data_IF_440168138872
#
_entry.id   IF_440168138872
#
_cell.length_a   1.000
_cell.length_b   1.000
_cell.length_c   1.000
_cell.angle_alpha   90.00
_cell.angle_beta   90.00
_cell.angle_gamma   90.00
#
_symmetry.space_group_name_H-M   'P 1'
#
loop_
_entity.id
_entity.type
_entity.pdbx_description
1 polymer ?
#
# COMPACT_ATOMS: atom_id res chain seq x y z
N UNK A 1 10.71 8.27 10.27
CA UNK A 1 10.11 9.29 10.59
C UNK A 1 11.70 10.40 10.00
N UNK A 2 11.68 11.13 9.15
CA UNK A 2 12.43 12.21 8.58
C UNK A 2 12.26 12.43 7.55
N UNK A 3 11.68 14.05 7.35
CA UNK A 3 11.10 15.06 6.94
C UNK A 3 12.36 16.02 6.43
N UNK A 4 12.77 16.28 5.06
CA UNK A 4 13.65 16.95 4.82
C UNK A 4 12.97 18.33 4.20
N UNK A 5 13.03 19.64 4.72
CA UNK A 5 12.56 20.49 3.65
C UNK A 5 13.31 21.52 2.92
N UNK A 6 13.63 21.53 1.38
CA UNK A 6 14.19 22.77 1.15
C UNK A 6 13.60 23.87 0.88
N UNK A 7 14.50 24.67 1.65
CA UNK A 7 13.79 26.55 1.60
C UNK A 7 13.97 26.81 0.50
N UNK A 8 12.66 27.76 -0.35
CA UNK A 8 12.31 28.35 -1.08
C UNK A 8 11.06 29.68 -1.15
N UNK A 9 11.37 30.97 -1.58
CA UNK A 9 10.69 32.31 -0.79
C UNK A 9 9.29 32.47 -2.16
N UNK A 10 8.46 32.62 -0.96
CA UNK A 10 7.27 33.99 -1.11
C UNK A 10 5.94 33.34 -2.03
N UNK A 11 4.69 33.46 -1.60
CA UNK A 11 3.89 32.32 -1.78
C UNK A 11 3.88 30.81 -0.81
N UNK A 12 3.11 31.34 0.04
CA UNK A 12 3.09 29.54 1.05
C UNK A 12 3.04 28.36 0.33
N UNK A 13 3.94 28.47 -0.60
CA UNK A 13 3.79 26.98 -1.95
C UNK A 13 3.86 25.86 -0.41
N UNK A 14 2.36 24.98 -0.65
CA UNK A 14 1.78 24.04 0.12
C UNK A 14 3.27 22.93 0.63
N UNK A 15 3.22 22.51 1.45
CA UNK A 15 3.89 21.48 1.76
C UNK A 15 3.51 19.82 1.79
N UNK A 16 4.11 19.58 0.52
CA UNK A 16 4.30 18.25 -0.09
C UNK A 16 4.23 17.36 1.17
N UNK A 17 3.54 16.04 1.12
CA UNK A 17 3.26 15.20 2.16
C UNK A 17 3.41 13.54 0.94
N UNK A 18 4.18 12.56 1.39
CA UNK A 18 4.23 11.62 0.99
C UNK A 18 3.11 10.72 1.83
N UNK A 19 2.57 9.95 1.22
CA UNK A 19 1.36 9.43 2.00
C UNK A 19 1.98 7.52 2.20
N UNK A 20 2.82 7.43 3.48
CA UNK A 20 3.51 6.23 3.62
C UNK A 20 2.94 5.25 3.99
N UNK A 21 3.40 3.57 4.34
CA UNK A 21 2.49 2.80 4.89
C UNK A 21 1.49 1.70 3.89
N UNK A 22 1.08 2.47 2.86
CA UNK A 22 0.27 1.90 1.35
C UNK A 22 0.76 0.97 1.13
N UNK A 23 1.66 -0.05 0.79
CA UNK A 23 2.34 -1.49 0.55
C UNK A 23 2.27 -2.00 1.32
N UNK A 24 2.86 -1.78 2.72
CA UNK A 24 3.08 -2.35 3.91
C UNK A 24 1.12 -2.68 4.24
N UNK A 25 0.12 -1.80 4.08
CA UNK A 25 -1.16 -1.74 4.31
C UNK A 25 -2.07 -3.00 2.94
N UNK A 26 -1.60 -3.15 2.35
CA UNK A 26 -2.31 -3.86 1.45
C UNK A 26 -1.30 -5.72 1.21
N UNK A 27 -0.02 -5.39 2.26
CA UNK A 27 0.83 -7.11 2.31
C UNK A 27 -0.14 -7.49 3.76
N UNK A 28 -0.79 -6.64 4.89
CA UNK A 28 -1.57 -6.71 6.00
C UNK A 28 -2.77 -7.55 5.40
N UNK A 29 -3.34 -6.90 4.26
CA UNK A 29 -4.50 -7.21 3.80
C UNK A 29 -4.71 -8.67 3.38
N UNK A 30 -3.41 -8.79 1.91
CA UNK A 30 -3.18 -9.80 2.04
C UNK A 30 -3.03 -10.72 2.88
N UNK A 31 -2.25 -10.90 3.88
CA UNK A 31 -2.27 -11.64 4.67
C UNK A 31 -3.16 -12.28 6.09
N UNK A 32 -4.68 -11.02 6.10
CA UNK A 32 -5.58 -11.28 6.97
C UNK A 32 -6.74 -12.35 5.94
N UNK A 33 -6.62 -11.81 4.68
CA UNK A 33 -7.38 -12.31 4.01
C UNK A 33 -7.15 -13.56 3.72
N UNK A 34 -5.63 -14.16 3.41
CA UNK A 34 -4.93 -15.64 3.54
C UNK A 34 -5.38 -16.22 4.48
N UNK A 35 -5.14 -15.75 5.47
CA UNK A 35 -5.67 -16.23 7.45
C UNK A 35 -7.08 -16.88 6.97
N UNK A 36 -7.98 -15.78 6.52
CA UNK A 36 -9.73 -16.13 6.66
C UNK A 36 -9.84 -17.18 5.64
N UNK A 37 -9.15 -16.96 4.60
CA UNK A 37 -9.29 -17.93 3.67
C UNK A 37 -8.67 -19.91 3.89
N UNK A 38 -8.16 -20.04 4.92
CA UNK A 38 -7.51 -20.90 4.98
C UNK A 38 -6.17 -20.89 3.92
N UNK A 39 -6.04 -20.25 3.64
CA UNK A 39 -4.81 -20.26 2.97
C UNK A 39 -3.28 -20.39 3.78
N UNK A 40 -2.49 -21.06 3.79
CA UNK A 40 -0.99 -21.00 4.21
C UNK A 40 -0.17 -19.86 3.38
N UNK A 41 0.53 -18.53 4.52
CA UNK A 41 1.54 -17.36 3.47
C UNK A 41 2.51 -17.54 4.68
N UNK A 42 3.96 -16.67 3.98
CA UNK A 42 4.89 -16.41 4.28
C UNK A 42 4.47 -15.41 5.81
N UNK A 43 4.81 -15.73 7.05
CA UNK A 43 4.94 -14.72 7.95
C UNK A 43 5.85 -13.67 8.15
N UNK A 44 5.98 -12.93 8.93
CA UNK A 44 7.13 -11.53 9.02
C UNK A 44 8.28 -12.23 10.01
N UNK A 45 8.10 -13.30 10.62
CA UNK A 45 9.31 -14.04 11.02
C UNK A 45 9.47 -14.96 11.00
N UNK A 46 10.54 -14.99 10.53
CA UNK A 46 11.94 -16.43 10.80
C UNK A 46 11.89 -17.75 11.86
N UNK A 47 11.14 -17.13 13.15
CA UNK A 47 11.07 -18.01 14.53
C UNK A 47 9.60 -18.98 14.17
N UNK A 48 9.75 -20.08 14.34
CA UNK A 48 8.49 -20.92 14.67
C UNK A 48 8.42 -20.87 15.92
N UNK A 49 9.02 -21.29 16.82
CA UNK A 49 8.80 -21.08 18.69
C UNK A 49 9.48 -20.34 19.22
N UNK A 50 9.04 -20.18 20.28
CA UNK A 50 9.40 -19.25 21.49
C UNK A 50 10.82 -20.11 22.03
N UNK A 51 11.71 -19.47 23.08
CA UNK A 51 12.68 -20.34 23.57
C UNK A 51 12.52 -21.52 24.17
N UNK A 52 11.03 -21.07 24.52
CA UNK A 52 10.37 -22.24 25.85
C UNK A 52 9.03 -23.29 24.60
N UNK A 53 9.64 -23.49 23.48
CA UNK A 53 9.14 -24.43 22.51
C UNK A 53 7.33 -24.07 22.49
N UNK A 54 6.92 -22.76 22.70
CA UNK A 54 5.92 -22.48 22.12
C UNK A 54 5.80 -21.93 20.80
N UNK A 55 4.61 -22.15 19.99
CA UNK A 55 4.31 -22.14 18.52
C UNK A 55 4.66 -20.75 18.64
N UNK A 56 5.16 -19.66 17.92
CA UNK A 56 5.02 -18.03 17.61
C UNK A 56 4.25 -18.15 16.46
N UNK A 57 4.31 -18.82 15.32
CA UNK A 57 3.37 -18.38 14.27
C UNK A 57 1.75 -19.05 14.52
N UNK A 58 0.79 -18.27 14.23
CA UNK A 58 -0.44 -18.35 13.90
C UNK A 58 -0.64 -19.11 12.83
N UNK A 59 -1.96 -19.94 13.14
CA UNK A 59 -2.55 -20.88 11.87
C UNK A 59 -2.79 -20.08 10.74
N UNK A 60 -2.21 -20.56 9.75
CA UNK A 60 -2.31 -20.26 8.42
C UNK A 60 -0.71 -19.23 8.15
N UNK A 61 0.40 -19.46 8.58
CA UNK A 61 1.48 -18.95 9.19
C UNK A 61 2.56 -20.06 8.32
N UNK A 62 3.19 -20.01 7.62
CA UNK A 62 4.78 -20.62 7.89
C UNK A 62 5.64 -19.77 7.74
N UNK A 63 6.99 -19.96 8.74
CA UNK A 63 7.78 -19.14 8.71
C UNK A 63 8.40 -18.00 7.63
N UNK A 64 9.32 -17.18 7.55
CA UNK A 64 9.06 -15.85 6.53
C UNK A 64 10.91 -17.12 5.57
N UNK A 65 10.65 -16.95 4.74
CA UNK A 65 11.52 -18.18 3.71
C UNK A 65 11.55 -19.41 3.30
N UNK A 66 10.57 -20.00 4.31
CA UNK A 66 9.84 -21.61 4.33
C UNK A 66 9.44 -21.86 3.01
N UNK A 67 8.66 -20.73 2.09
CA UNK A 67 8.29 -20.77 1.09
C UNK A 67 9.14 -20.90 -0.37
N UNK A 68 10.73 -20.88 -0.01
CA UNK A 68 11.61 -20.69 -0.80
C UNK A 68 12.52 -22.11 -0.75
N UNK A 69 12.70 -22.67 0.36
CA UNK A 69 13.16 -23.72 0.57
C UNK A 69 12.15 -24.87 -0.32
N UNK A 70 11.20 -25.28 -0.84
CA UNK A 70 10.54 -26.05 -1.59
C UNK A 70 10.66 -25.66 -3.19
N UNK A 71 10.77 -24.49 -3.28
CA UNK A 71 11.18 -24.49 -4.60
C UNK A 71 9.41 -23.37 -5.18
N UNK A 72 8.91 -23.15 -4.33
CA UNK A 72 7.46 -22.53 -4.93
C UNK A 72 6.87 -21.27 -3.65
N UNK A 73 7.27 -20.33 -4.40
CA UNK A 73 6.79 -19.11 -3.65
C UNK A 73 5.60 -19.15 -3.11
N UNK A 74 5.13 -19.05 -1.86
CA UNK A 74 3.36 -18.73 -1.70
C UNK A 74 2.97 -17.27 -2.35
N UNK A 75 1.71 -17.19 -2.77
CA UNK A 75 1.14 -15.80 -3.45
C UNK A 75 1.63 -15.06 -3.03
N UNK A 76 1.37 -14.52 -1.60
CA UNK A 76 1.96 -12.96 -1.34
C UNK A 76 3.51 -12.81 -1.84
N UNK A 77 4.28 -14.01 -2.01
CA UNK A 77 5.95 -13.53 -2.24
C UNK A 77 6.18 -13.47 -3.87
N UNK A 78 5.01 -14.33 -4.49
CA UNK A 78 4.90 -14.05 -6.07
C UNK A 78 4.42 -12.55 -6.35
N UNK A 79 3.50 -12.27 -5.50
CA UNK A 79 3.24 -10.47 -5.75
C UNK A 79 4.35 -9.13 -5.50
N UNK A 80 4.69 -9.12 -3.85
CA UNK A 80 5.72 -8.49 -3.06
C UNK A 80 6.93 -8.64 -3.38
N UNK A 81 7.28 -10.32 -3.89
CA UNK A 81 8.67 -10.32 -3.90
C UNK A 81 9.48 -11.01 -2.23
N UNK A 82 10.49 -11.95 -2.39
CA UNK A 82 10.97 -11.98 -1.56
C UNK A 82 12.23 -11.57 -1.47
N UNK A 83 13.48 -12.68 -0.89
CA UNK A 83 14.97 -12.53 -1.10
C UNK A 83 15.41 -12.90 -2.29
N UNK A 84 16.00 -12.13 -3.05
CA UNK A 84 16.84 -12.61 -4.27
C UNK A 84 15.25 -12.63 -5.31
N UNK A 85 14.30 -12.48 -5.09
CA UNK A 85 13.62 -11.99 -5.99
C UNK A 85 12.35 -10.82 -6.17
N UNK A 86 12.47 -10.03 -7.47
CA UNK A 86 11.80 -8.45 -7.12
C UNK A 86 10.31 -8.91 -7.45
N UNK A 87 9.68 -7.71 -6.70
CA UNK A 87 8.20 -7.60 -6.81
C UNK A 87 7.49 -7.43 -8.01
N UNK A 88 6.65 -7.70 -7.90
CA UNK A 88 5.92 -7.59 -9.23
C UNK A 88 4.80 -6.90 -9.09
N UNK A 89 4.87 -6.01 -8.26
CA UNK A 89 4.16 -4.94 -7.80
C UNK A 89 4.93 -3.58 -7.48
N UNK A 90 4.73 -2.52 -8.18
CA UNK A 90 5.75 -1.43 -8.14
C UNK A 90 4.64 -0.26 -7.84
N UNK A 91 4.57 0.20 -6.57
CA UNK A 91 3.58 1.34 -5.97
C UNK A 91 4.22 2.84 -5.99
N UNK A 92 3.47 3.70 -7.08
CA UNK A 92 3.79 4.70 -7.02
C UNK A 92 3.58 5.28 -6.06
N UNK A 93 4.40 6.45 -5.38
CA UNK A 93 4.46 7.33 -4.27
C UNK A 93 3.17 8.62 -4.44
N UNK A 94 2.01 8.48 -3.73
CA UNK A 94 0.99 8.87 -3.27
C UNK A 94 1.62 10.34 -2.50
N UNK A 95 1.81 11.40 -3.48
CA UNK A 95 2.04 12.93 -3.10
C UNK A 95 0.84 13.26 -2.61
N UNK A 96 0.62 14.53 -1.69
CA UNK A 96 -0.48 14.83 -1.40
C UNK A 96 -0.37 16.21 -0.76
N UNK A 97 -0.98 17.31 -1.07
CA UNK A 97 -0.62 18.77 -0.55
C UNK A 97 -2.07 19.31 0.55
N UNK A 98 -2.13 20.15 1.30
CA UNK A 98 -3.31 20.59 1.77
C UNK A 98 -4.26 21.96 1.18
N UNK A 99 -5.38 21.62 0.81
CA UNK A 99 -6.24 21.89 0.22
C UNK A 99 -5.96 23.14 0.71
N UNK A 100 -5.65 23.95 1.58
CA UNK A 100 -5.18 25.62 1.50
C UNK A 100 -4.41 26.16 1.22
N UNK A 101 -3.60 25.64 0.37
CA UNK A 101 -2.32 25.46 -0.27
C UNK A 101 -2.59 26.17 -1.86
N UNK A 102 -2.02 27.72 -2.20
CA UNK A 102 -2.39 28.35 -2.89
C UNK A 102 -1.17 28.17 -4.12
N UNK A 103 -0.77 27.48 -5.31
CA UNK A 103 0.32 27.13 -6.20
C UNK A 103 -0.34 26.61 -7.44
N UNK A 104 0.71 26.81 -8.69
CA UNK A 104 0.16 25.72 -9.96
C UNK A 104 0.17 24.22 -9.19
N UNK A 105 -0.87 23.71 -9.65
CA UNK A 105 -1.15 21.94 -9.65
C UNK A 105 0.01 21.77 -10.69
N UNK A 106 0.70 20.62 -9.87
CA UNK A 106 1.25 19.66 -10.66
C UNK A 106 0.37 18.86 -10.74
N UNK A 107 0.12 17.80 -11.71
CA UNK A 107 -1.01 16.91 -12.37
C UNK A 107 -0.69 16.14 -11.15
N UNK A 108 0.64 15.65 -10.59
CA UNK A 108 0.40 14.24 -10.06
C UNK A 108 0.21 14.55 -8.03
N UNK A 109 -0.14 15.89 -7.66
CA UNK A 109 0.03 16.30 -6.72
C UNK A 109 -1.61 15.87 -6.11
N UNK A 110 -2.25 15.45 -4.80
CA UNK A 110 -3.52 15.10 -4.67
C UNK A 110 -3.64 16.02 -3.97
N UNK A 111 -5.02 16.85 -3.53
CA UNK A 111 -5.44 17.70 -2.42
C UNK A 111 -5.87 16.99 -1.42
N UNK A 112 -5.92 17.22 -0.18
CA UNK A 112 -6.52 16.46 0.90
C UNK A 112 -6.46 17.77 2.18
N UNK A 113 -7.33 17.29 3.38
CA UNK A 113 -7.56 18.25 4.03
C UNK A 113 -6.32 17.41 5.31
N UNK A 114 -5.50 18.39 5.39
CA UNK A 114 -4.59 18.16 6.14
C UNK A 114 -4.15 19.00 7.40
N UNK A 115 -4.26 17.88 8.69
CA UNK A 115 -4.23 18.99 9.84
C UNK A 115 -3.61 18.03 11.01
N UNK A 116 -3.11 18.92 11.91
CA UNK A 116 -2.21 18.52 13.33
C UNK A 116 -2.79 18.70 14.37
N UNK A 117 -3.04 17.95 15.05
CA UNK A 117 -3.37 17.50 16.50
C UNK A 117 -2.10 17.50 17.22
N UNK A 118 -2.30 18.15 18.11
CA UNK A 118 -1.27 18.68 19.23
C UNK A 118 -1.54 17.87 20.68
N UNK A 119 -0.98 16.50 20.82
CA UNK A 119 -1.76 15.78 22.04
C UNK A 119 -0.14 16.22 23.17
N UNK A 120 -0.67 17.01 24.25
CA UNK A 120 -0.17 16.63 25.41
C UNK A 120 -0.22 15.67 26.61
N UNK A 121 0.70 14.30 26.15
CA UNK A 121 0.50 13.54 27.49
C UNK A 121 0.98 14.01 28.77
N UNK A 122 -0.13 14.07 29.70
CA UNK A 122 0.26 14.35 31.35
C UNK A 122 0.88 12.85 31.76
N UNK A 123 1.98 13.27 32.52
CA UNK A 123 2.34 12.29 33.50
C UNK A 123 1.37 11.95 34.49
N UNK A 124 1.28 10.41 34.54
CA UNK A 124 0.57 9.79 35.67
C UNK A 124 0.15 10.43 36.88
N UNK A 125 -0.82 10.78 38.01
CA UNK A 125 -0.49 11.69 39.00
C UNK A 125 0.00 13.02 38.61
N UNK A 126 0.30 13.39 37.57
CA UNK A 126 0.69 15.14 37.82
C UNK A 126 0.16 16.00 36.71
N UNK A 127 -0.19 17.18 37.09
CA UNK A 127 -0.28 18.27 35.89
C UNK A 127 0.71 18.15 34.94
N UNK A 128 2.17 17.70 35.32
CA UNK A 128 3.29 17.77 33.72
C UNK A 128 3.09 17.49 32.82
N UNK A 129 3.29 18.24 31.45
CA UNK A 129 3.25 17.57 30.15
C UNK A 129 4.83 16.58 30.08
N UNK A 130 4.89 15.27 29.54
CA UNK A 130 5.62 14.10 29.57
C UNK A 130 6.36 14.35 28.27
N UNK A 131 5.58 14.93 26.75
CA UNK A 131 5.94 15.13 25.29
C UNK A 131 5.05 15.49 24.76
N UNK A 132 4.88 16.17 24.00
CA UNK A 132 4.48 16.82 22.80
C UNK A 132 4.31 16.17 21.25
N UNK A 133 3.42 15.61 21.08
CA UNK A 133 3.34 14.40 19.93
C UNK A 133 2.34 15.85 18.92
N UNK A 134 3.10 15.96 18.11
CA UNK A 134 2.30 16.41 16.72
C UNK A 134 2.24 14.98 15.75
N UNK A 135 0.97 14.57 15.89
CA UNK A 135 -0.08 13.54 14.81
C UNK A 135 -0.32 14.45 13.81
N UNK A 136 0.07 14.20 12.52
CA UNK A 136 -0.58 14.71 11.05
C UNK A 136 -1.51 13.85 10.77
N UNK A 137 -3.06 14.11 10.46
CA UNK A 137 -3.88 13.51 9.97
C UNK A 137 -4.09 14.28 8.60
N UNK A 138 -4.78 13.07 7.56
CA UNK A 138 -4.99 13.61 6.26
C UNK A 138 -6.61 13.19 6.03
N UNK A 139 -7.22 14.03 5.31
CA UNK A 139 -8.71 13.68 5.07
C UNK A 139 -9.23 13.74 3.38
N UNK A 140 -9.81 13.02 2.87
CA UNK A 140 -10.03 13.39 1.36
C UNK A 140 -10.08 11.82 0.80
N UNK A 141 -10.22 11.97 -0.55
CA UNK A 141 -9.71 10.84 -1.35
C UNK A 141 -8.35 11.31 -2.11
N UNK A 142 -7.99 9.91 -2.84
CA UNK A 142 -6.55 9.98 -3.41
C UNK A 142 -6.68 8.71 -4.04
N UNK A 143 -6.18 8.80 -4.73
CA UNK A 143 -5.89 7.84 -5.88
C UNK A 143 -4.22 6.74 -6.22
N UNK A 144 -3.95 5.83 -5.77
CA UNK A 144 -2.99 4.78 -5.61
C UNK A 144 -3.08 4.06 -6.48
N UNK A 145 -1.48 4.39 -7.43
CA UNK A 145 -1.62 3.34 -8.56
C UNK A 145 -0.13 2.57 -8.04
N UNK A 146 -0.80 1.18 -8.95
CA UNK A 146 -0.23 0.36 -8.71
C UNK A 146 0.24 -0.35 -10.02
N UNK A 147 1.69 -0.53 -10.10
CA UNK A 147 2.08 -0.89 -11.48
C UNK A 147 2.70 -2.56 -11.54
N UNK A 148 2.24 -3.36 -12.49
CA UNK A 148 2.68 -4.22 -12.54
C UNK A 148 3.64 -4.73 -13.44
N UNK A 149 4.98 -4.83 -12.91
CA UNK A 149 6.67 -5.04 -13.57
C UNK A 149 6.15 -6.16 -14.70
N UNK A 150 5.64 -7.18 -14.46
CA UNK A 150 4.84 -8.05 -15.34
C UNK A 150 3.74 -8.63 -15.51
N UNK A 151 3.44 -9.36 -16.39
CA UNK A 151 1.81 -9.85 -16.19
C UNK A 151 1.78 -10.76 -15.17
N UNK A 152 0.41 -10.24 -14.77
CA UNK A 152 -0.55 -11.50 -13.35
C UNK A 152 -0.76 -12.20 -14.04
N UNK A 153 -0.31 -13.43 -13.40
CA UNK A 153 -1.68 -15.00 -13.47
C UNK A 153 -2.95 -14.58 -13.21
N UNK A 154 -4.38 -15.32 -13.62
CA UNK A 154 -5.48 -14.99 -13.15
C UNK A 154 -5.74 -15.19 -11.38
N UNK A 155 -5.33 -16.21 -11.03
CA UNK A 155 -4.73 -16.64 -9.66
C UNK A 155 -4.21 -15.14 -8.60
N UNK A 156 -2.76 -14.72 -9.22
CA UNK A 156 -2.12 -13.71 -8.17
C UNK A 156 -3.18 -12.43 -8.83
N UNK A 157 -3.91 -12.17 -9.97
CA UNK A 157 -4.47 -10.78 -10.00
C UNK A 157 -6.04 -11.00 -8.82
N UNK A 158 -6.12 -12.10 -8.99
CA UNK A 158 -7.50 -12.45 -8.37
C UNK A 158 -7.34 -12.51 -6.75
N UNK A 159 -6.47 -13.15 -5.97
CA UNK A 159 -6.14 -12.24 -4.35
C UNK A 159 -5.79 -10.97 -4.68
N UNK A 160 -4.71 -10.80 -5.52
CA UNK A 160 -4.50 -8.89 -5.47
C UNK A 160 -5.81 -8.41 -5.41
N UNK A 161 -6.43 -8.16 -6.13
CA UNK A 161 -7.95 -7.44 -6.14
C UNK A 161 -8.96 -7.80 -4.91
N UNK A 162 -8.89 -9.07 -4.27
CA UNK A 162 -9.77 -9.57 -3.37
C UNK A 162 -9.00 -8.93 -2.14
N UNK A 163 -7.65 -8.83 -2.21
CA UNK A 163 -6.72 -8.16 -1.16
C UNK A 163 -7.18 -6.57 -0.73
N UNK A 164 -6.88 -6.08 -2.05
CA UNK A 164 -7.60 -4.45 -2.10
C UNK A 164 -8.93 -4.37 -1.82
N UNK A 165 -9.89 -5.44 -1.86
CA UNK A 165 -11.28 -4.73 -1.47
C UNK A 165 -11.29 -5.47 -0.05
N UNK A 166 -10.65 -6.39 0.55
CA UNK A 166 -10.29 -6.54 1.86
C UNK A 166 -9.81 -5.27 2.76
N UNK A 167 -8.80 -4.47 2.71
CA UNK A 167 -7.33 -3.63 3.04
C UNK A 167 -8.36 -2.77 3.45
N UNK A 168 -9.43 -2.28 3.39
CA UNK A 168 -10.09 -1.12 4.19
C UNK A 168 -10.32 -2.07 5.51
N UNK A 169 -10.81 -2.86 5.90
CA UNK A 169 -11.27 -3.37 7.13
C UNK A 169 -9.82 -3.60 8.20
N UNK A 170 -8.72 -3.26 7.37
CA UNK A 170 -7.38 -3.61 8.46
C UNK A 170 -7.50 -1.89 8.57
N UNK A 171 -7.98 -0.72 7.81
CA UNK A 171 -7.34 0.35 7.96
C UNK A 171 -5.92 1.17 8.16
N UNK A 172 -5.35 2.58 7.36
CA UNK A 172 -3.93 2.41 7.14
C UNK A 172 -3.66 3.37 8.74
N UNK A 173 -2.46 2.91 9.11
CA UNK A 173 -1.37 3.83 9.65
C UNK A 173 -1.81 2.98 11.25
N UNK A 174 -1.04 4.32 12.35
CA UNK A 174 -1.00 3.34 13.57
C UNK A 174 -1.85 3.39 14.99
N UNK A 175 -2.99 4.65 14.35
CA UNK A 175 -4.29 4.79 15.25
C UNK A 175 -5.25 4.01 15.12
N UNK A 176 -5.42 3.26 14.00
CA UNK A 176 -6.53 2.78 13.34
C UNK A 176 -7.03 2.34 14.38
N UNK A 177 -6.78 1.63 15.94
CA UNK A 177 -8.13 1.10 16.92
C UNK A 177 -8.53 2.39 17.73
N UNK A 178 -8.12 3.74 17.22
CA UNK A 178 -8.95 5.02 18.08
C UNK A 178 -9.76 5.45 16.78
N UNK A 179 -10.40 5.12 16.13
CA UNK A 179 -11.08 5.49 14.87
C UNK A 179 -10.58 5.85 13.84
N UNK A 180 -9.17 6.34 13.74
CA UNK A 180 -8.24 6.96 12.51
C UNK A 180 -7.94 5.95 11.62
N UNK A 181 -7.39 6.17 10.48
CA UNK A 181 -7.22 5.34 9.34
C UNK A 181 -8.08 4.94 8.44
N UNK A 182 -8.94 5.13 9.06
CA UNK A 182 -10.27 4.56 7.93
C UNK A 182 -10.31 5.13 6.50
N UNK A 183 -10.77 3.99 5.40
CA UNK A 183 -10.39 3.94 4.07
C UNK A 183 -11.77 3.42 3.08
N UNK A 184 -12.15 3.82 2.62
CA UNK A 184 -12.80 3.61 1.45
C UNK A 184 -12.64 3.56 0.43
N UNK A 185 -12.39 2.75 -0.69
CA UNK A 185 -12.56 1.99 -1.60
C UNK A 185 -13.31 2.55 -2.45
N UNK A 186 -13.15 3.40 -3.10
CA UNK A 186 -14.58 4.37 -4.41
C UNK A 186 -14.24 3.32 -5.85
N UNK A 187 -13.35 3.26 -6.00
CA UNK A 187 -13.00 2.89 -7.84
C UNK A 187 -11.85 2.04 -7.78
N UNK A 188 -11.88 0.38 -8.54
CA UNK A 188 -10.65 -0.33 -9.06
C UNK A 188 -11.41 -0.07 -10.52
N UNK A 189 -9.33 0.20 -10.93
CA UNK A 189 -9.48 -0.14 -12.61
C UNK A 189 -8.12 -0.90 -12.61
N UNK A 190 -8.29 -1.73 -13.66
CA UNK A 190 -7.09 -2.54 -14.52
C UNK A 190 -7.05 -2.10 -15.82
N UNK A 191 -5.84 -1.31 -16.27
CA UNK A 191 -5.65 -1.06 -17.29
C UNK A 191 -3.97 -1.38 -17.56
N UNK A 192 -4.00 -1.22 -19.11
CA UNK A 192 -2.70 -1.77 -19.86
C UNK A 192 -3.09 -0.14 -20.25
N UNK A 193 -0.93 0.65 -19.86
CA UNK A 193 -0.54 2.18 -20.54
C UNK A 193 0.51 1.14 -21.50
N UNK A 194 0.36 2.17 -22.83
CA UNK A 194 1.75 2.06 -23.26
C UNK A 194 2.18 3.32 -23.70
N UNK A 195 3.57 3.47 -23.45
CA UNK A 195 3.82 4.81 -23.67
C UNK A 195 4.91 5.09 -24.55
N UNK A 196 4.58 5.51 -25.77
CA UNK A 196 5.35 6.01 -26.86
C UNK A 196 5.82 7.05 -26.71
N UNK A 197 7.58 6.96 -26.62
CA UNK A 197 8.33 8.03 -26.74
C UNK A 197 8.95 7.95 -28.34
N UNK A 198 9.11 9.06 -29.00
CA UNK A 198 9.32 9.68 -29.83
C UNK A 198 10.22 11.16 -30.11
N UNK A 199 10.52 11.72 -31.17
CA UNK A 199 11.61 12.74 -31.22
C UNK A 199 10.29 13.06 -32.16
N UNK A 200 9.96 15.18 -31.91
CA UNK A 200 9.58 15.38 -32.65
C UNK A 200 10.54 16.11 -34.23
N UNK A 201 10.04 16.81 -34.86
CA UNK A 201 10.79 17.22 -35.93
C UNK A 201 11.78 18.38 -35.21
N UNK A 202 11.93 18.87 -34.06
CA UNK A 202 12.67 20.04 -33.04
C UNK A 202 13.57 18.84 -31.93
N UNK A 203 13.55 17.56 -32.18
CA UNK A 203 14.25 17.10 -30.99
C UNK A 203 13.59 16.88 -29.43
N UNK A 204 12.34 17.38 -29.86
CA UNK A 204 11.63 17.13 -28.41
C UNK A 204 11.18 15.83 -28.21
N UNK A 205 11.12 15.21 -27.28
CA UNK A 205 10.73 14.01 -26.71
C UNK A 205 9.36 14.31 -26.64
N UNK A 206 8.47 13.44 -27.04
CA UNK A 206 6.76 13.62 -27.13
C UNK A 206 6.47 12.03 -26.46
N UNK A 207 5.96 11.90 -25.79
CA UNK A 207 5.13 11.19 -25.18
C UNK A 207 3.71 10.84 -25.48
N UNK A 208 3.34 9.73 -25.84
CA UNK A 208 2.15 9.74 -26.22
C UNK A 208 1.72 8.21 -25.39
N UNK A 209 0.52 8.27 -24.58
CA UNK A 209 -0.13 7.40 -23.71
C UNK A 209 -1.03 6.68 -24.49
N UNK A 210 -1.50 5.66 -25.13
CA UNK A 210 -2.51 4.82 -25.16
C UNK A 210 -3.34 4.14 -23.99
N UNK A 211 -4.00 4.09 -23.35
CA UNK A 211 -4.47 3.30 -22.36
C UNK A 211 -5.83 2.06 -23.00
N UNK A 212 -5.90 0.99 -22.35
CA UNK A 212 -6.87 -0.11 -22.53
C UNK A 212 -7.37 -0.66 -21.31
N UNK A 213 -8.61 -0.67 -20.71
CA UNK A 213 -9.33 -0.88 -19.92
C UNK A 213 -9.29 -2.47 -19.55
N UNK A 214 -8.93 -3.26 -18.77
CA UNK A 214 -8.51 -4.50 -18.98
C UNK A 214 -9.60 -5.06 -17.93
N UNK A 215 -10.96 -4.77 -18.22
CA UNK A 215 -12.21 -5.07 -17.81
C UNK A 215 -12.31 -6.91 -17.25
N UNK A 216 -12.36 -7.12 -18.25
CA UNK A 216 -13.21 -8.46 -18.56
C UNK A 216 -11.71 -9.31 -17.65
N UNK A 217 -10.13 -9.61 -17.94
CA UNK A 217 -9.57 -9.77 -16.64
C UNK A 217 -9.60 -9.67 -15.63
N UNK A 218 -9.92 -8.20 -15.49
CA UNK A 218 -10.13 -8.04 -13.41
C UNK A 218 -11.24 -8.81 -13.73
N UNK A 219 -12.29 -9.35 -14.15
CA UNK A 219 -13.64 -10.18 -13.79
C UNK A 219 -12.74 -11.71 -13.79
N UNK A 220 -12.11 -12.08 -14.46
CA UNK A 220 -11.70 -13.59 -14.71
C UNK A 220 -10.47 -13.69 -13.57
N UNK A 221 -9.53 -13.08 -13.00
CA UNK A 221 -9.07 -13.00 -11.95
C UNK A 221 -9.54 -12.89 -10.64
N UNK A 222 -10.91 -12.12 -10.35
CA UNK A 222 -11.30 -12.55 -9.39
C UNK A 222 -12.72 -13.98 -9.31
N UNK A 223 -12.43 -14.43 -10.41
CA UNK A 223 -13.27 -15.66 -10.30
C UNK A 223 -12.42 -16.73 -10.08
N UNK A 224 -10.85 -16.65 -10.50
CA UNK A 224 -9.87 -17.27 -10.54
C UNK A 224 -9.76 -17.72 -8.87
N UNK A 225 -10.10 -16.46 -7.99
CA UNK A 225 -9.89 -17.21 -6.45
C UNK A 225 -10.92 -16.48 -5.66
N UNK A 226 -11.29 -17.40 -4.50
CA UNK A 226 -10.66 -18.91 -4.32
C UNK A 226 -11.10 -19.59 -5.38
N UNK A 227 -10.38 -21.29 -5.86
CA UNK A 227 -10.94 -22.50 -5.98
C UNK A 227 -11.35 -22.70 -4.38
N UNK A 228 -12.31 -23.62 -3.58
CA UNK A 228 -12.41 -23.94 -3.14
C UNK A 228 -11.53 -24.84 -2.86
N UNK A 229 -10.25 -24.80 -1.47
CA UNK A 229 -9.41 -26.27 -0.96
C UNK A 229 -10.17 -26.62 -0.53
N UNK A 230 -10.71 -27.88 -1.09
CA UNK A 230 -11.33 -28.92 -1.03
C UNK A 230 -10.70 -29.38 0.36
N UNK A 231 -11.60 -29.11 1.52
CA UNK A 231 -10.86 -30.31 2.72
C UNK A 231 -11.19 -31.90 2.80
#
# INVERSE_FOLDING_TARGET
>A
MLIRTTKGEKGKEGKKYVVKGLRGWLNHAMMALAKEMGVEVCHTSEKTESQKGEPLLPEGFHAAGKCLENGEECIKHRLMGSFGKQSKLKFEPVVITSKACKGKEDEEIQQMHIATEVRNALAFHTKKAIQDFGERYFAGTFTLRIEFRTKLEAEELGFLLKSLLYAPEIGLGAAVNNGAGKMKILKVALQEVVRERTFDQKGRVVERERVRNLWKEMQEGLKAWPKKVSA
#
